data_IF_531868664579
#
_entry.id   IF_531868664579
#
_cell.length_a   1.000
_cell.length_b   1.000
_cell.length_c   1.000
_cell.angle_alpha   90.00
_cell.angle_beta   90.00
_cell.angle_gamma   90.00
#
_symmetry.space_group_name_H-M   'P 1'
#
loop_
_entity.id
_entity.type
_entity.pdbx_description
1 polymer ?
#
# COMPACT_ATOMS: atom_id res chain seq x y z
N UNK A 1 21.37 19.63 3.64
CA UNK A 1 20.70 19.08 2.30
C UNK A 1 19.15 18.55 2.51
N UNK A 2 19.46 17.29 3.40
CA UNK A 2 18.49 16.83 4.03
C UNK A 2 17.07 17.33 4.74
N UNK A 3 16.83 18.30 5.40
CA UNK A 3 15.59 18.94 5.90
C UNK A 3 14.51 19.86 4.65
N UNK A 4 15.15 20.23 3.90
CA UNK A 4 14.84 20.73 2.82
C UNK A 4 14.00 19.41 2.40
N UNK A 5 14.63 18.61 1.65
CA UNK A 5 13.76 16.95 1.25
C UNK A 5 12.40 16.65 2.27
N UNK A 6 13.37 16.71 3.58
CA UNK A 6 12.08 15.92 4.44
C UNK A 6 10.49 16.81 4.14
N UNK A 7 10.90 18.38 4.90
CA UNK A 7 9.98 19.22 4.56
C UNK A 7 9.04 19.29 3.23
N UNK A 8 9.97 18.89 2.07
CA UNK A 8 9.20 19.09 0.67
C UNK A 8 8.10 17.72 0.83
N UNK A 9 8.71 16.46 1.26
CA UNK A 9 7.61 15.51 0.86
C UNK A 9 6.86 15.75 2.39
N UNK A 10 7.37 15.63 3.59
CA UNK A 10 5.82 16.05 4.31
C UNK A 10 4.96 17.36 3.82
N UNK A 11 4.99 18.17 3.73
CA UNK A 11 4.58 19.44 3.06
C UNK A 11 3.91 19.13 2.01
N UNK A 12 3.93 18.60 1.15
CA UNK A 12 3.29 18.30 -0.08
C UNK A 12 2.32 16.90 0.44
N UNK A 13 2.37 16.04 0.78
CA UNK A 13 1.57 15.22 1.47
C UNK A 13 0.31 15.89 2.18
N UNK A 14 0.80 17.22 3.29
CA UNK A 14 -0.16 17.75 4.18
C UNK A 14 -0.75 18.79 3.22
N UNK A 15 -0.29 19.39 1.93
CA UNK A 15 -1.25 20.19 1.33
C UNK A 15 -2.02 19.73 0.70
N UNK A 16 -1.34 18.72 0.30
CA UNK A 16 -2.73 17.51 -0.99
C UNK A 16 -3.36 17.05 0.31
N UNK A 17 -3.50 16.54 1.14
CA UNK A 17 -4.41 16.49 2.51
C UNK A 17 -5.24 17.68 2.63
N UNK A 18 -4.89 18.66 2.73
CA UNK A 18 -5.30 19.94 3.00
C UNK A 18 -6.75 20.70 1.96
N UNK A 19 -5.91 20.68 0.34
CA UNK A 19 -6.91 21.01 -0.42
C UNK A 19 -7.61 19.90 -0.96
N UNK A 20 -6.58 18.89 -1.20
CA UNK A 20 -7.39 17.70 -2.51
C UNK A 20 -7.01 16.40 -1.51
N UNK A 21 -7.78 15.69 -0.47
CA UNK A 21 -7.88 14.95 -0.11
C UNK A 21 -7.59 13.27 -0.95
N UNK A 22 -8.73 13.48 -1.85
CA UNK A 22 -8.95 12.46 -3.34
C UNK A 22 -7.22 12.85 -3.82
N UNK A 23 -6.56 13.66 -4.00
CA UNK A 23 -5.32 13.59 -4.68
C UNK A 23 -4.15 12.61 -3.66
N UNK A 24 -4.57 13.13 -2.87
CA UNK A 24 -3.30 12.41 -1.36
C UNK A 24 -3.90 10.74 -1.57
N UNK A 25 -4.97 10.39 -1.73
CA UNK A 25 -5.35 8.80 -2.08
C UNK A 25 -4.46 8.35 -3.03
N UNK A 26 -4.88 8.62 -4.22
CA UNK A 26 -4.75 8.83 -5.54
C UNK A 26 -2.96 8.40 -5.82
N UNK A 27 -2.09 9.72 -5.09
CA UNK A 27 -1.03 9.61 -5.70
C UNK A 27 -0.23 8.95 -4.44
N UNK A 28 -0.74 8.31 -3.78
CA UNK A 28 -0.71 7.38 -2.44
C UNK A 28 -0.42 5.70 -3.02
N UNK A 29 -1.43 5.70 -3.44
CA UNK A 29 -1.59 4.35 -4.51
C UNK A 29 -1.02 4.21 -5.56
N UNK A 30 -0.61 5.42 -6.02
CA UNK A 30 0.59 5.12 -7.75
C UNK A 30 2.05 4.89 -7.07
N UNK A 31 2.43 5.59 -5.74
CA UNK A 31 3.87 5.56 -5.67
C UNK A 31 4.00 5.08 -3.95
N UNK A 32 2.95 4.25 -3.64
CA UNK A 32 2.90 3.30 -2.24
C UNK A 32 3.85 2.33 -2.48
N UNK A 33 4.26 1.89 -3.73
CA UNK A 33 5.12 0.76 -4.30
C UNK A 33 6.75 0.94 -4.94
N UNK A 34 6.71 2.35 -4.99
CA UNK A 34 7.86 2.89 -5.45
C UNK A 34 8.87 2.84 -4.24
N UNK A 35 9.98 2.33 -4.48
CA UNK A 35 11.22 2.74 -3.25
C UNK A 35 11.24 4.63 -4.07
N UNK A 36 11.28 5.28 -2.71
CA UNK A 36 11.87 6.41 -2.73
C UNK A 36 13.42 6.57 -2.70
N UNK A 37 13.85 5.34 -2.44
CA UNK A 37 15.91 5.21 -2.81
C UNK A 37 15.71 4.50 -3.14
N UNK A 38 16.16 5.46 -5.17
CA UNK A 38 16.70 4.32 -5.75
C UNK A 38 18.69 4.73 -5.69
N UNK A 39 18.66 3.74 -4.89
CA UNK A 39 20.11 2.75 -4.77
C UNK A 39 21.21 4.31 -3.78
N UNK A 40 20.19 4.95 -2.94
CA UNK A 40 20.89 5.61 -1.85
C UNK A 40 20.35 4.63 -0.88
N UNK A 41 22.11 4.26 -0.10
CA UNK A 41 21.52 3.83 1.31
C UNK A 41 22.23 4.90 2.42
N UNK A 42 21.85 6.01 1.86
CA UNK A 42 21.89 7.47 3.05
C UNK A 42 20.93 7.79 3.40
N UNK A 43 21.10 6.72 5.08
CA UNK A 43 20.04 7.25 5.93
C UNK A 43 20.24 8.38 6.66
N UNK A 44 19.05 9.17 6.78
CA UNK A 44 19.07 10.32 7.58
C UNK A 44 19.48 10.14 8.79
N UNK A 45 20.55 10.11 9.61
CA UNK A 45 21.32 10.31 10.66
C UNK A 45 20.84 11.69 11.59
N UNK A 46 19.78 11.49 12.40
CA UNK A 46 19.46 12.07 13.29
C UNK A 46 19.26 11.62 14.54
N UNK A 47 18.59 12.70 15.93
CA UNK A 47 18.82 12.79 17.52
C UNK A 47 17.81 11.31 17.00
N UNK A 48 16.70 10.83 16.22
CA UNK A 48 15.97 10.10 16.39
C UNK A 48 16.33 8.86 15.49
N UNK A 49 17.43 8.64 15.76
CA UNK A 49 18.16 7.59 14.69
C UNK A 49 18.31 7.79 13.39
N UNK A 50 18.36 6.75 12.28
CA UNK A 50 18.38 6.12 10.77
C UNK A 50 16.95 6.29 10.29
N UNK A 51 16.97 6.90 9.74
CA UNK A 51 15.09 7.48 9.35
C UNK A 51 15.61 6.99 7.67
N UNK A 52 14.87 5.96 6.91
CA UNK A 52 14.55 5.86 5.66
C UNK A 52 13.72 6.93 4.86
N UNK A 53 13.43 7.17 3.53
CA UNK A 53 12.39 8.45 3.50
C UNK A 53 11.13 7.51 3.16
N UNK A 54 11.25 6.38 2.98
CA UNK A 54 10.13 5.23 3.24
C UNK A 54 9.44 5.35 4.94
N UNK A 55 10.07 5.61 5.57
CA UNK A 55 9.54 5.90 7.10
C UNK A 55 9.10 7.49 7.10
N UNK A 56 9.74 8.35 6.77
CA UNK A 56 9.54 9.52 6.85
C UNK A 56 8.04 9.80 5.94
N UNK A 57 7.51 9.81 4.75
CA UNK A 57 6.64 9.74 3.86
C UNK A 57 5.94 8.49 4.43
N UNK A 58 5.70 7.46 5.22
CA UNK A 58 5.03 7.20 6.04
C UNK A 58 4.52 7.89 7.30
N UNK A 59 5.51 8.32 7.94
CA UNK A 59 4.71 9.15 8.96
C UNK A 59 3.73 10.19 8.77
N UNK A 60 4.44 11.18 7.42
CA UNK A 60 3.84 12.15 6.64
C UNK A 60 2.22 11.70 6.55
N UNK A 61 2.16 10.81 5.78
CA UNK A 61 0.67 10.37 5.57
C UNK A 61 0.04 10.06 6.37
N UNK A 62 0.76 9.34 7.42
CA UNK A 62 -0.12 9.32 8.69
C UNK A 62 -0.65 10.35 9.45
N UNK A 63 0.39 11.61 9.51
CA UNK A 63 -0.19 13.05 10.27
C UNK A 63 -1.12 13.29 9.37
N UNK A 64 -1.02 13.21 7.52
CA UNK A 64 -2.02 13.70 6.76
C UNK A 64 -3.21 13.35 7.38
N UNK A 65 -3.27 11.76 6.97
CA UNK A 65 -4.60 11.39 7.48
C UNK A 65 -5.50 11.08 8.77
N UNK A 66 -4.41 11.78 9.56
CA UNK A 66 -4.98 12.41 10.90
C UNK A 66 -5.73 13.84 10.85
N UNK A 67 -4.82 13.70 10.19
CA UNK A 67 -5.49 15.71 9.92
C UNK A 67 -7.08 15.57 8.95
N UNK A 68 -7.04 14.89 7.85
CA UNK A 68 -8.40 14.46 7.11
C UNK A 68 -9.76 14.26 8.11
N UNK A 69 -9.09 13.26 8.98
CA UNK A 69 -10.15 12.75 9.73
C UNK A 69 -10.71 13.76 10.70
N UNK A 70 -9.69 14.36 11.35
CA UNK A 70 -9.95 15.14 12.47
C UNK A 70 -10.77 16.30 12.21
N UNK A 71 -11.03 17.09 11.12
CA UNK A 71 -11.92 17.36 10.42
C UNK A 71 -13.12 16.61 10.43
N UNK A 72 -13.23 15.51 10.03
CA UNK A 72 -14.77 15.03 9.37
C UNK A 72 -15.07 13.95 10.69
N UNK A 73 -14.43 14.11 12.48
CA UNK A 73 -14.77 13.06 13.15
C UNK A 73 -16.24 12.76 13.22
N UNK A 74 -17.42 13.25 12.92
CA UNK A 74 -18.42 12.93 12.86
C UNK A 74 -18.94 11.61 12.21
N UNK A 75 -18.13 11.53 10.76
CA UNK A 75 -18.26 10.57 9.73
C UNK A 75 -17.00 9.69 9.93
N UNK A 76 -15.95 10.09 10.33
CA UNK A 76 -15.07 8.99 10.96
C UNK A 76 -15.42 7.56 12.00
N UNK A 77 -16.04 8.91 13.02
CA UNK A 77 -16.40 7.88 14.13
C UNK A 77 -17.56 6.84 13.68
N UNK A 78 -18.54 7.12 13.28
CA UNK A 78 -19.32 6.42 12.31
C UNK A 78 -18.72 4.63 12.41
N UNK A 79 -17.32 5.58 11.35
CA UNK A 79 -16.97 4.27 11.02
C UNK A 79 -16.09 3.83 12.12
N UNK A 80 -15.00 4.18 12.84
CA UNK A 80 -14.20 3.76 14.11
C UNK A 80 -15.44 2.93 15.09
N UNK A 81 -16.21 3.02 15.20
CA UNK A 81 -17.36 2.06 16.01
C UNK A 81 -17.30 0.63 15.05
N UNK A 82 -17.91 0.80 13.61
CA UNK A 82 -17.86 0.07 13.44
C UNK A 82 -16.80 -1.06 13.44
N UNK A 83 -15.06 -0.27 13.10
CA UNK A 83 -14.38 -1.36 13.69
C UNK A 83 -13.74 -1.07 14.90
N UNK A 84 -14.24 -1.36 15.93
CA UNK A 84 -14.36 -1.40 17.46
C UNK A 84 -13.29 -1.80 17.61
N UNK A 85 -13.08 -3.29 17.25
CA UNK A 85 -12.10 -3.92 18.22
C UNK A 85 -10.26 -4.13 17.32
N UNK A 86 -10.40 -3.24 16.11
CA UNK A 86 -8.88 -2.35 15.60
C UNK A 86 -8.64 -1.12 16.21
N UNK A 87 -9.84 -0.41 16.75
CA UNK A 87 -9.48 0.73 17.41
C UNK A 87 -8.85 0.48 18.90
N UNK A 88 -9.67 -0.57 19.40
CA UNK A 88 -9.50 -0.69 20.78
C UNK A 88 -8.05 -1.63 20.57
N UNK A 89 -7.45 -1.97 19.78
CA UNK A 89 -5.92 -3.27 19.69
C UNK A 89 -4.63 -1.28 19.82
N UNK A 90 -5.27 -0.67 18.77
CA UNK A 90 -4.58 0.42 18.29
C UNK A 90 -4.17 1.26 19.33
N UNK A 91 -5.32 1.42 20.24
CA UNK A 91 -5.84 2.56 21.85
C UNK A 91 -4.59 1.41 22.91
N UNK A 92 -4.57 0.16 22.61
CA UNK A 92 -3.76 -0.68 23.75
C UNK A 92 -2.39 -0.64 23.31
N UNK A 93 -2.35 -1.00 21.78
CA UNK A 93 -0.53 -0.41 21.65
C UNK A 93 0.10 1.13 21.72
N UNK A 94 -0.79 1.36 21.63
CA UNK A 94 -0.37 2.99 22.05
C UNK A 94 -0.03 3.14 23.84
N UNK A 95 -0.83 2.42 24.33
CA UNK A 95 -0.59 2.67 25.87
C UNK A 95 0.81 1.73 26.30
N UNK A 96 0.89 0.85 25.68
CA UNK A 96 1.89 -0.09 25.38
C UNK A 96 3.36 0.64 25.17
N UNK A 97 3.39 1.74 24.66
CA UNK A 97 4.36 3.00 24.03
C UNK A 97 4.96 2.81 25.59
N UNK A 98 4.46 3.35 26.32
CA UNK A 98 4.71 3.56 27.93
C UNK A 98 5.58 2.98 28.44
N UNK A 99 5.61 2.00 28.24
CA UNK A 99 6.32 0.36 28.33
C UNK A 99 7.63 0.25 27.75
N UNK A 100 7.58 1.23 26.20
CA UNK A 100 8.74 0.59 25.74
C UNK A 100 10.23 1.12 25.87
N UNK A 101 11.05 0.14 25.91
CA UNK A 101 12.47 0.36 26.06
C UNK A 101 12.89 1.60 25.22
N UNK A 102 12.41 1.97 23.72
CA UNK A 102 12.51 2.80 23.02
C UNK A 102 11.31 3.81 22.70
N UNK A 103 10.77 4.62 23.14
CA UNK A 103 10.04 5.50 22.04
C UNK A 103 9.75 5.42 20.32
N UNK A 104 10.60 5.75 20.26
CA UNK A 104 11.02 6.10 18.95
C UNK A 104 10.74 4.33 17.80
N UNK A 105 11.06 3.73 17.96
CA UNK A 105 11.50 2.26 17.70
C UNK A 105 9.55 1.79 17.79
N UNK A 106 9.11 2.08 18.87
CA UNK A 106 7.23 2.01 19.00
C UNK A 106 6.29 2.51 18.23
N UNK A 107 6.92 4.28 18.50
CA UNK A 107 5.87 4.86 17.69
C UNK A 107 6.09 4.06 15.84
N UNK A 108 7.36 3.32 15.36
CA UNK A 108 7.64 3.23 14.13
C UNK A 108 6.87 2.64 13.80
N UNK A 109 6.22 1.25 14.94
CA UNK A 109 5.73 0.11 14.87
C UNK A 109 4.35 0.43 14.86
N UNK A 110 4.01 1.60 15.95
CA UNK A 110 2.32 1.68 16.06
C UNK A 110 2.08 2.60 14.55
N UNK A 111 2.82 3.02 14.04
CA UNK A 111 2.69 3.75 12.70
C UNK A 111 2.33 2.90 11.68
N UNK A 112 3.28 1.98 11.59
CA UNK A 112 3.06 0.60 10.32
C UNK A 112 1.42 -0.14 10.71
N UNK A 113 1.68 -0.13 11.98
CA UNK A 113 0.08 -1.11 12.55
C UNK A 113 -1.02 0.26 12.54
N UNK A 114 -0.99 1.40 12.50
CA UNK A 114 -1.94 2.06 12.56
C UNK A 114 -2.32 2.44 10.61
N UNK A 115 -1.20 2.65 10.11
CA UNK A 115 -1.33 3.16 8.62
C UNK A 115 -2.79 2.84 7.70
N UNK A 116 -2.95 1.23 7.36
CA UNK A 116 -3.53 0.06 6.73
C UNK A 116 -5.17 0.89 7.13
N UNK A 117 -5.37 1.41 8.57
CA UNK A 117 -6.32 1.77 9.38
C UNK A 117 -6.53 3.05 9.10
N UNK A 118 -6.10 3.71 9.33
CA UNK A 118 -6.20 5.15 8.76
C UNK A 118 -5.99 5.52 7.64
N UNK A 119 -5.65 4.68 6.40
CA UNK A 119 -5.78 4.70 5.39
C UNK A 119 -7.28 4.09 4.91
N UNK A 120 -7.91 3.29 5.13
CA UNK A 120 -9.49 2.91 5.13
C UNK A 120 -10.13 3.63 5.73
N UNK A 121 -9.84 4.07 6.83
CA UNK A 121 -10.88 5.07 7.29
C UNK A 121 -10.83 6.50 6.51
N UNK A 122 -9.64 7.11 6.01
CA UNK A 122 -9.49 8.24 5.11
C UNK A 122 -10.22 8.00 3.54
N UNK A 123 -10.21 6.74 3.07
CA UNK A 123 -11.10 6.53 1.76
C UNK A 123 -12.51 6.53 2.02
N UNK A 124 -12.86 5.52 3.29
CA UNK A 124 -14.13 5.77 3.60
C UNK A 124 -14.85 7.49 3.94
N UNK A 125 -14.24 7.93 4.34
CA UNK A 125 -14.43 9.58 4.61
C UNK A 125 -14.40 10.33 2.87
N UNK A 126 -13.57 10.54 2.59
CA UNK A 126 -13.33 11.17 1.14
C UNK A 126 -14.13 10.75 0.11
N UNK A 127 -13.62 9.68 0.03
CA UNK A 127 -14.62 8.73 -1.56
C UNK A 127 -16.57 9.09 -1.32
N UNK A 128 -16.93 9.58 -1.90
CA UNK A 128 -18.13 9.60 -1.90
C UNK A 128 -19.02 9.00 -3.12
N UNK A 129 -18.37 9.22 -4.14
CA UNK A 129 -18.82 8.56 -5.48
C UNK A 129 -18.44 6.92 -5.84
N UNK A 130 -19.04 6.47 -6.65
CA UNK A 130 -18.86 5.52 -7.27
C UNK A 130 -17.76 5.41 -8.72
N UNK A 131 -17.69 6.95 -8.90
CA UNK A 131 -16.87 7.49 -10.53
C UNK A 131 -15.35 7.22 -9.57
N UNK A 132 -15.68 7.74 -8.36
CA UNK A 132 -14.00 7.78 -7.60
C UNK A 132 -14.02 6.33 -6.99
N UNK A 133 -14.45 5.32 -6.68
CA UNK A 133 -13.99 4.15 -6.39
C UNK A 133 -13.41 3.70 -7.58
N UNK A 134 -14.16 3.54 -8.60
CA UNK A 134 -13.66 3.28 -10.09
C UNK A 134 -12.45 3.44 -10.57
N UNK A 135 -12.07 5.34 -10.04
CA UNK A 135 -10.90 5.67 -10.36
C UNK A 135 -9.75 5.04 -9.34
N UNK A 136 -10.34 4.60 -8.53
CA UNK A 136 -9.29 3.89 -7.16
C UNK A 136 -8.60 2.99 -7.56
N UNK A 137 -10.15 1.91 -8.67
CA UNK A 137 -9.32 0.77 -8.61
C UNK A 137 -8.49 0.63 -9.78
N UNK A 138 -8.70 1.84 -10.76
CA UNK A 138 -7.73 1.72 -12.02
C UNK A 138 -6.33 2.19 -11.83
N UNK A 139 -6.56 3.34 -10.71
CA UNK A 139 -5.20 3.39 -10.28
C UNK A 139 -4.30 2.24 -9.61
N UNK A 140 -4.99 1.61 -8.65
CA UNK A 140 -4.63 0.55 -8.29
C UNK A 140 -3.69 -0.29 -9.27
N UNK A 141 -4.85 -0.65 -10.32
CA UNK A 141 -4.83 -1.78 -11.52
C UNK A 141 -3.18 -0.95 -12.33
N UNK A 142 -2.94 0.03 -12.62
CA UNK A 142 -1.74 0.88 -13.11
C UNK A 142 -0.72 0.66 -12.69
N UNK A 143 -0.57 0.39 -10.96
CA UNK A 143 0.27 1.07 -9.89
C UNK A 143 1.02 -0.98 -10.51
N UNK A 144 0.50 -1.61 -10.88
CA UNK A 144 0.84 -2.97 -10.84
C UNK A 144 1.86 -3.43 -11.85
N UNK A 145 1.54 -3.25 -13.54
CA UNK A 145 2.80 -2.87 -14.54
C UNK A 145 3.70 -1.79 -14.39
N UNK A 146 3.46 -0.80 -13.17
CA UNK A 146 4.11 0.04 -14.13
C UNK A 146 5.19 -0.40 -12.63
N UNK A 147 5.15 -0.83 -11.75
CA UNK A 147 5.82 -1.23 -10.67
C UNK A 147 7.08 -2.67 -11.52
N UNK A 148 6.20 -3.48 -12.03
CA UNK A 148 6.95 -4.58 -13.16
C UNK A 148 7.75 -3.67 -13.84
N UNK A 149 7.24 -2.71 -14.91
CA UNK A 149 8.66 -1.73 -15.40
C UNK A 149 9.55 -1.57 -14.93
N UNK A 150 8.78 -0.97 -13.86
CA UNK A 150 10.71 -0.38 -13.15
C UNK A 150 11.31 -1.13 -12.18
N UNK A 151 10.91 -2.54 -12.11
CA UNK A 151 11.61 -3.77 -11.60
C UNK A 151 12.30 -3.93 -12.77
N UNK A 152 12.21 -4.19 -14.11
CA UNK A 152 12.82 -4.80 -15.11
C UNK A 152 13.61 -3.29 -15.86
N UNK A 153 13.37 -2.13 -15.25
CA UNK A 153 14.49 -1.42 -15.88
C UNK A 153 15.29 -0.98 -15.39
N UNK A 154 15.58 -0.94 -13.59
CA UNK A 154 16.09 -1.25 -12.64
C UNK A 154 17.38 -2.40 -12.88
N UNK A 155 16.73 -3.41 -13.18
CA UNK A 155 17.22 -4.58 -13.52
C UNK A 155 18.61 -4.80 -14.40
N UNK A 156 17.86 -4.32 -16.07
CA UNK A 156 18.87 -3.98 -16.98
C UNK A 156 19.66 -2.50 -17.15
N UNK A 157 19.28 -1.46 -16.00
CA UNK A 157 20.20 -0.85 -15.53
C UNK A 157 21.69 -0.77 -14.69
N UNK A 158 21.49 -2.02 -14.04
CA UNK A 158 22.50 -2.83 -13.03
C UNK A 158 21.61 -2.35 -11.77
N UNK A 159 21.16 -1.59 -11.44
CA UNK A 159 20.92 -0.75 -9.90
C UNK A 159 20.29 -1.68 -8.99
N UNK A 160 19.74 -3.08 -9.32
CA UNK A 160 19.72 -3.93 -8.56
C UNK A 160 20.46 -5.54 -8.60
N UNK A 161 21.19 -5.21 -7.36
CA UNK A 161 22.57 -6.55 -7.31
C UNK A 161 20.98 -7.95 -7.16
N UNK A 162 20.20 -7.80 -6.78
CA UNK A 162 19.40 -9.23 -6.41
C UNK A 162 19.56 -9.95 -7.88
N UNK A 163 19.27 -11.50 -7.67
CA UNK A 163 19.24 -12.30 -8.54
C UNK A 163 17.47 -12.23 -9.19
N UNK A 164 16.79 -12.03 -8.01
CA UNK A 164 15.30 -11.89 -8.55
C UNK A 164 14.68 -10.25 -8.66
N UNK A 165 13.81 -10.87 -9.91
CA UNK A 165 13.03 -9.55 -10.51
C UNK A 165 12.23 -8.64 -8.72
N UNK A 166 13.09 -7.84 -8.40
CA UNK A 166 12.47 -7.13 -7.75
C UNK A 166 12.79 -5.60 -7.75
N UNK A 167 12.03 -4.72 -7.09
CA UNK A 167 12.87 -3.31 -6.72
C UNK A 167 13.95 -3.10 -5.83
N UNK A 168 14.75 -2.03 -6.58
CA UNK A 168 15.90 -1.31 -5.42
C UNK A 168 15.26 -0.92 -3.77
N UNK A 169 15.96 -1.62 -3.18
CA UNK A 169 15.77 -1.73 -1.51
C UNK A 169 14.28 -2.22 -1.26
N UNK A 170 13.88 -2.97 -2.06
CA UNK A 170 12.57 -3.44 -1.25
C UNK A 170 13.24 -5.25 -1.44
N UNK A 171 12.35 -6.28 -0.63
CA UNK A 171 12.69 -7.52 0.15
C UNK A 171 11.65 -8.16 -1.57
N UNK A 172 12.07 -8.88 -2.25
CA UNK A 172 10.97 -10.02 -2.88
C UNK A 172 9.91 -10.32 -1.98
N UNK A 173 9.79 -10.22 -0.90
CA UNK A 173 8.54 -10.44 -0.07
C UNK A 173 7.16 -9.27 -0.25
N UNK A 174 7.44 -8.32 -0.45
CA UNK A 174 6.93 -6.93 -0.42
C UNK A 174 6.65 -6.81 -1.74
N UNK A 175 7.77 -6.76 -3.05
CA UNK A 175 7.23 -6.60 -3.96
C UNK A 175 6.09 -7.65 -5.06
N UNK A 176 6.45 -8.79 -3.82
CA UNK A 176 5.61 -10.26 -4.69
C UNK A 176 4.06 -9.94 -4.22
N UNK A 177 3.91 -9.05 -2.90
CA UNK A 177 2.80 -9.34 -2.07
C UNK A 177 2.13 -8.56 -2.63
N UNK A 178 2.42 -7.24 -3.09
CA UNK A 178 2.05 -5.83 -4.19
C UNK A 178 1.01 -6.59 -5.30
N UNK A 179 2.28 -7.44 -6.04
CA UNK A 179 1.82 -8.01 -7.19
C UNK A 179 0.44 -9.19 -6.83
N UNK A 180 0.50 -10.23 -6.65
CA UNK A 180 -0.43 -10.91 -5.99
C UNK A 180 -2.13 -10.01 -5.87
N UNK A 181 -2.03 -8.97 -4.55
CA UNK A 181 -2.99 -8.40 -4.03
C UNK A 181 -3.31 -7.26 -5.90
N UNK A 182 -2.60 -7.18 -6.56
CA UNK A 182 -3.27 -6.78 -7.61
C UNK A 182 -3.72 -7.93 -8.62
N UNK A 183 -3.29 -9.06 -8.82
CA UNK A 183 -3.73 -10.00 -9.91
C UNK A 183 -4.63 -10.35 -9.00
N UNK A 184 -4.72 -10.41 -8.25
CA UNK A 184 -6.79 -11.09 -7.13
C UNK A 184 -7.83 -9.77 -7.73
N UNK A 185 -7.20 -8.36 -7.87
CA UNK A 185 -8.13 -7.43 -8.09
C UNK A 185 -8.16 -7.72 -9.48
N UNK A 186 -7.44 -7.79 -10.76
CA UNK A 186 -7.79 -8.06 -12.20
C UNK A 186 -8.45 -9.32 -12.59
N UNK A 187 -8.01 -10.41 -11.97
CA UNK A 187 -9.05 -11.90 -11.91
C UNK A 187 -10.49 -11.51 -11.44
N UNK A 188 -10.44 -10.36 -10.13
CA UNK A 188 -12.01 -10.40 -10.04
C UNK A 188 -12.62 -9.35 -11.17
N UNK A 189 -11.72 -8.50 -11.78
CA UNK A 189 -12.38 -7.82 -12.91
C UNK A 189 -12.64 -8.66 -14.31
N UNK A 190 -11.96 -9.74 -14.35
CA UNK A 190 -12.45 -10.40 -15.69
C UNK A 190 -13.91 -10.91 -15.97
N UNK A 191 -14.45 -10.55 -14.87
CA UNK A 191 -15.80 -10.98 -15.26
C UNK A 191 -16.52 -10.01 -15.89
N UNK A 192 -16.42 -9.08 -15.64
CA UNK A 192 -17.09 -7.46 -15.83
C UNK A 192 -16.51 -6.76 -17.26
N UNK A 193 -15.15 -6.87 -17.28
CA UNK A 193 -14.63 -5.90 -18.36
C UNK A 193 -13.92 -6.42 -19.54
N UNK A 194 -13.14 -5.90 -20.25
CA UNK A 194 -12.30 -6.40 -21.34
C UNK A 194 -11.18 -7.89 -21.10
N UNK A 195 -11.84 -8.91 -21.13
CA UNK A 195 -11.43 -9.75 -21.15
C UNK A 195 -10.17 -10.65 -21.47
N UNK A 196 -10.07 -9.94 -22.74
CA UNK A 196 -8.56 -10.07 -23.32
C UNK A 196 -7.74 -9.34 -22.76
N UNK A 197 -7.55 -8.29 -22.36
CA UNK A 197 -6.76 -7.11 -21.93
C UNK A 197 -6.50 -6.98 -20.24
N UNK A 198 -7.06 -7.97 -19.62
CA UNK A 198 -7.03 -8.44 -17.93
C UNK A 198 -6.53 -9.50 -17.98
N UNK A 199 -6.73 -10.21 -19.01
CA UNK A 199 -6.03 -11.55 -18.93
C UNK A 199 -4.75 -11.29 -19.11
N UNK A 200 -4.29 -10.70 -20.31
CA UNK A 200 -2.80 -10.66 -20.74
C UNK A 200 -2.02 -9.57 -19.07
N UNK A 201 -2.91 -8.44 -18.83
CA UNK A 201 -2.47 -7.87 -17.25
C UNK A 201 -2.02 -9.24 -16.21
N UNK A 202 -2.83 -9.92 -16.57
CA UNK A 202 -2.94 -11.26 -15.03
C UNK A 202 -1.35 -11.67 -15.50
N UNK A 203 -1.53 -12.69 -16.55
CA UNK A 203 -0.16 -13.14 -17.10
C UNK A 203 0.69 -12.41 -16.93
N UNK A 204 1.04 -11.24 -17.16
CA UNK A 204 2.37 -10.34 -16.78
C UNK A 204 2.58 -10.38 -15.63
N UNK A 205 1.81 -10.03 -14.56
CA UNK A 205 1.59 -10.01 -13.00
C UNK A 205 1.75 -11.24 -12.36
N UNK A 206 1.20 -12.27 -12.81
CA UNK A 206 1.77 -13.73 -12.24
C UNK A 206 3.59 -14.11 -12.79
N UNK A 207 3.33 -13.74 -14.09
CA UNK A 207 4.50 -14.19 -14.25
C UNK A 207 6.09 -13.39 -13.46
N UNK A 208 5.78 -12.08 -13.24
CA UNK A 208 6.64 -10.90 -12.34
C UNK A 208 6.25 -11.46 -11.18
N UNK A 209 5.52 -12.18 -10.53
CA UNK A 209 5.34 -13.06 -8.88
C UNK A 209 6.22 -14.09 -8.93
N UNK A 210 5.85 -15.08 -10.01
CA UNK A 210 7.01 -16.20 -10.14
C UNK A 210 8.44 -16.12 -10.42
N UNK A 211 8.67 -14.79 -10.77
CA UNK A 211 10.37 -14.25 -11.24
C UNK A 211 11.21 -13.67 -10.03
N UNK A 212 10.46 -13.56 -8.87
CA UNK A 212 10.46 -12.82 -7.63
C UNK A 212 10.84 -13.96 -6.83
N UNK A 213 10.70 -15.29 -7.37
CA UNK A 213 10.66 -16.33 -6.28
C UNK A 213 10.77 -16.60 -4.90
N UNK A 214 9.31 -16.15 -4.62
CA UNK A 214 8.43 -15.95 -3.32
C UNK A 214 7.52 -17.58 -3.56
N UNK A 215 7.80 -18.61 -2.70
CA UNK A 215 6.77 -19.64 -2.24
C UNK A 215 5.56 -19.34 -1.71
N UNK A 216 5.64 -18.29 -0.64
CA UNK A 216 4.60 -18.12 0.06
C UNK A 216 3.88 -17.20 -0.85
N UNK A 217 3.93 -16.25 -1.41
CA UNK A 217 3.37 -15.43 -1.86
C UNK A 217 2.46 -15.90 -3.54
N UNK A 218 3.23 -17.51 -4.21
CA UNK A 218 2.92 -18.16 -5.06
C UNK A 218 1.75 -19.04 -4.47
N UNK A 219 2.12 -19.81 -3.57
CA UNK A 219 0.57 -20.68 -2.22
C UNK A 219 -0.21 -19.58 -2.19
N UNK A 220 -0.50 -18.00 -1.36
CA UNK A 220 -1.04 -17.37 -1.35
C UNK A 220 -2.25 -17.13 -2.29
N UNK A 221 -1.11 -16.57 -3.70
CA UNK A 221 -1.98 -16.43 -5.05
C UNK A 221 -2.61 -17.27 -5.79
N UNK A 222 -2.17 -18.88 -5.19
CA UNK A 222 -3.42 -19.93 -5.81
C UNK A 222 -4.40 -19.86 -5.00
N UNK A 223 -4.48 -20.18 -3.78
CA UNK A 223 -5.35 -19.80 -3.17
C UNK A 223 -6.33 -18.77 -2.80
N UNK A 224 -5.59 -17.36 -3.09
CA UNK A 224 -6.94 -16.48 -3.32
C UNK A 224 -7.46 -16.67 -5.20
N UNK A 225 -7.05 -16.89 -6.21
CA UNK A 225 -7.51 -17.45 -7.56
C UNK A 225 -8.55 -18.70 -7.29
N UNK A 226 -8.10 -19.15 -6.76
CA UNK A 226 -9.62 -20.53 -6.29
C UNK A 226 -10.47 -20.03 -5.85
N UNK A 227 -10.39 -19.02 -4.73
CA UNK A 227 -11.57 -18.59 -4.38
C UNK A 227 -12.62 -17.74 -4.82
N UNK A 228 -11.58 -16.96 -5.56
CA UNK A 228 -12.27 -16.25 -6.79
C UNK A 228 -13.06 -16.92 -7.77
N UNK A 229 -12.76 -18.13 -8.24
CA UNK A 229 -12.97 -18.61 -8.97
C UNK A 229 -14.42 -19.29 -8.80
N UNK A 230 -14.01 -20.17 -7.80
CA UNK A 230 -15.35 -20.98 -7.02
C UNK A 230 -16.48 -20.15 -7.30
N UNK A 231 -16.40 -18.35 -6.15
CA UNK A 231 -17.23 -17.59 -6.20
C UNK A 231 -17.78 -17.16 -7.32
N UNK A 232 -17.17 -17.00 -8.01
CA UNK A 232 -17.46 -16.54 -9.75
C UNK A 232 -18.40 -18.17 -10.28
N UNK A 233 -17.69 -18.72 -10.34
CA UNK A 233 -18.45 -20.07 -10.70
C UNK A 233 -19.72 -20.30 -10.41
N UNK A 234 -20.40 -19.41 -9.40
CA UNK A 234 -21.85 -20.13 -7.94
C UNK A 234 -21.14 -21.06 -7.70
N UNK A 235 -19.75 -21.20 -6.91
CA UNK A 235 -19.90 -22.33 -5.89
C UNK A 235 -20.34 -23.05 -5.21
N UNK A 236 -21.32 -22.08 -4.50
CA UNK A 236 -21.83 -22.23 -3.04
C UNK A 236 -23.44 -22.78 -3.45
N UNK A 237 -23.98 -21.98 -4.81
CA UNK A 237 -25.28 -22.51 -5.28
C UNK A 237 -25.40 -24.05 -5.96
N UNK A 238 -24.27 -24.48 -6.82
CA UNK A 238 -23.99 -25.56 -6.90
C UNK A 238 -23.56 -27.25 -6.18
N UNK A 239 -23.17 -26.71 -5.08
CA UNK A 239 -23.26 -27.13 -3.79
C UNK A 239 -23.99 -27.56 -2.72
N UNK A 240 -24.82 -26.57 -2.38
CA UNK A 240 -26.15 -26.79 -1.94
C UNK A 240 -27.25 -27.34 -2.98
#
# INVERSE_FOLDING_TARGET
>A
MNGIIVFLFLGTQFLMALFYPIALIYVTLMTGAMPLTFGRGEMLTGPFGRFDLTAIRLLGLCVSMLWVISLNVRVAGKYIVSYRMHALFLAYCSLALIWSPSMIYGLRMLAKLSAPFLFLLLVMTVVSSIRQLKAIESIVLISGPLVVIIAVATKLAGLNPNPMLTLPATSPAVFSAHLVGISVLVLARTGTGNRLGNSLLLVLLVGAVIAAFTRITIGAMFIGFSVILFLALGGAARVA
#
